data_IF_193804348693
#
_entry.id   IF_193804348693
#
_cell.length_a   1.000
_cell.length_b   1.000
_cell.length_c   1.000
_cell.angle_alpha   90.00
_cell.angle_beta   90.00
_cell.angle_gamma   90.00
#
_symmetry.space_group_name_H-M   'P 1'
#
loop_
_entity.id
_entity.type
_entity.pdbx_description
1 polymer ?
#
# COMPACT_ATOMS: atom_id res chain seq x y z
N UNK A 1 18.22 3.22 -41.38
CA UNK A 1 18.40 3.76 -40.09
C UNK A 1 17.29 5.02 -39.79
N UNK A 2 15.99 4.37 -39.55
CA UNK A 2 14.19 4.98 -38.84
C UNK A 2 13.71 3.94 -38.08
N UNK A 3 13.83 3.01 -37.49
CA UNK A 3 12.91 2.34 -36.69
C UNK A 3 13.30 2.34 -35.47
N UNK A 4 13.63 3.52 -34.53
CA UNK A 4 14.06 3.27 -33.19
C UNK A 4 12.96 4.82 -32.56
N UNK A 5 11.67 4.48 -32.56
CA UNK A 5 10.58 5.42 -31.85
C UNK A 5 9.45 5.02 -31.76
N UNK A 6 9.02 4.07 -31.08
CA UNK A 6 8.20 3.17 -30.50
C UNK A 6 7.99 2.69 -29.16
N UNK A 7 9.58 2.75 -28.29
CA UNK A 7 9.23 2.76 -26.94
C UNK A 7 9.19 4.13 -26.54
N UNK A 8 8.88 5.19 -26.65
CA UNK A 8 8.44 6.70 -26.10
C UNK A 8 6.84 6.56 -26.03
N UNK A 9 6.23 6.21 -26.80
CA UNK A 9 4.94 5.99 -26.55
C UNK A 9 4.22 5.24 -25.59
N UNK A 10 4.93 4.03 -25.04
CA UNK A 10 4.47 3.28 -23.98
C UNK A 10 4.85 4.30 -22.53
N UNK A 11 5.56 5.24 -22.62
CA UNK A 11 5.90 5.80 -21.51
C UNK A 11 5.14 6.94 -21.19
N UNK A 12 4.03 7.59 -22.02
CA UNK A 12 3.10 8.50 -21.93
C UNK A 12 1.85 7.92 -21.06
N UNK A 13 1.30 6.81 -21.20
CA UNK A 13 0.29 6.61 -20.35
C UNK A 13 0.60 6.39 -18.84
N UNK A 14 1.90 5.87 -18.92
CA UNK A 14 2.73 5.45 -17.70
C UNK A 14 2.53 6.82 -17.08
N UNK A 15 3.23 7.91 -17.52
CA UNK A 15 3.44 9.50 -16.61
C UNK A 15 1.50 9.60 -16.81
N UNK A 16 1.25 9.16 -17.28
CA UNK A 16 -0.92 9.57 -17.11
C UNK A 16 -1.14 8.55 -15.92
N UNK A 17 -0.67 7.43 -16.03
CA UNK A 17 -1.42 6.75 -14.75
C UNK A 17 -0.99 7.14 -13.10
N UNK A 18 0.51 8.06 -13.40
CA UNK A 18 1.01 8.57 -11.85
C UNK A 18 0.65 10.01 -11.53
N UNK A 19 -0.50 10.48 -12.43
CA UNK A 19 -0.90 11.71 -12.11
C UNK A 19 -2.87 11.70 -11.20
N UNK A 20 -3.25 10.55 -11.35
CA UNK A 20 -4.03 9.97 -10.95
C UNK A 20 -4.13 9.22 -9.19
N UNK A 21 -3.20 9.35 -8.72
CA UNK A 21 -2.77 8.27 -7.61
C UNK A 21 -3.11 9.28 -6.49
N UNK A 22 -4.45 8.61 -6.22
CA UNK A 22 -4.39 9.25 -4.39
C UNK A 22 -3.48 9.08 -3.38
N UNK A 23 -3.32 9.83 -2.88
CA UNK A 23 -1.78 9.34 -1.33
C UNK A 23 -3.11 8.58 -0.45
N UNK A 24 -2.58 7.62 0.43
CA UNK A 24 -3.14 7.23 1.70
C UNK A 24 -1.89 8.09 2.61
N UNK A 25 -2.49 8.67 3.31
CA UNK A 25 -1.84 9.51 4.55
C UNK A 25 -2.21 9.28 5.94
N UNK A 26 -1.99 9.33 7.10
CA UNK A 26 -2.35 9.50 7.88
C UNK A 26 -3.39 10.32 8.73
N UNK A 27 -2.81 11.53 7.89
CA UNK A 27 -3.99 13.05 7.21
C UNK A 27 -4.74 12.48 6.05
N UNK A 28 -5.98 12.48 6.30
CA UNK A 28 -6.94 12.18 5.21
C UNK A 28 -7.39 13.48 5.24
N UNK A 29 -7.03 13.87 3.92
CA UNK A 29 -7.72 15.55 3.11
C UNK A 29 -8.66 14.71 2.42
N UNK A 30 -10.37 15.49 2.61
CA UNK A 30 -11.29 15.24 1.75
C UNK A 30 -11.28 16.43 0.92
N UNK A 31 -11.12 16.59 -0.66
CA UNK A 31 -11.52 17.51 -1.49
C UNK A 31 -12.68 17.94 -2.19
N UNK A 32 -13.86 17.45 -1.47
CA UNK A 32 -15.24 17.25 -1.65
C UNK A 32 -15.79 15.58 -2.29
N UNK A 33 -15.62 14.93 -1.57
CA UNK A 33 -16.20 13.47 -1.71
C UNK A 33 -17.74 13.31 -1.77
N UNK A 34 -18.27 12.84 -2.59
CA UNK A 34 -19.67 12.08 -2.81
C UNK A 34 -20.22 11.45 -1.81
N UNK A 35 -21.20 11.01 -1.11
CA UNK A 35 -21.85 10.11 -0.63
C UNK A 35 -22.59 8.97 -1.36
N UNK A 36 -21.72 8.25 -1.30
CA UNK A 36 -22.72 6.86 -1.84
C UNK A 36 -23.63 6.23 -1.22
N UNK A 37 -24.90 5.66 -2.21
CA UNK A 37 -25.77 5.29 -1.48
C UNK A 37 -25.07 3.45 -1.04
N UNK A 38 -25.55 3.10 0.35
CA UNK A 38 -25.27 1.67 0.77
C UNK A 38 -26.44 1.69 1.92
N UNK A 39 -27.63 0.56 1.04
CA UNK A 39 -28.85 0.26 1.95
C UNK A 39 -29.51 1.07 2.36
N UNK A 40 -29.98 1.48 3.21
CA UNK A 40 -30.88 2.41 4.09
C UNK A 40 -30.01 3.79 4.57
N UNK A 41 -28.79 4.06 3.93
CA UNK A 41 -27.87 4.99 4.23
C UNK A 41 -26.68 5.42 3.45
N UNK A 42 -26.42 6.72 3.24
CA UNK A 42 -25.56 7.98 2.16
C UNK A 42 -24.09 7.64 3.11
N UNK A 43 -22.97 6.91 2.50
CA UNK A 43 -22.18 7.01 3.28
C UNK A 43 -20.65 7.28 2.33
N UNK A 44 -19.55 8.00 3.24
CA UNK A 44 -18.37 8.26 2.54
C UNK A 44 -17.12 7.64 3.70
N UNK A 45 -16.62 7.19 3.14
CA UNK A 45 -14.87 6.45 4.20
C UNK A 45 -14.32 7.47 4.56
N UNK A 46 -14.27 7.70 5.66
CA UNK A 46 -13.36 8.90 6.16
C UNK A 46 -12.03 8.44 6.42
N UNK A 47 -11.53 7.35 6.70
CA UNK A 47 -10.30 6.42 6.58
C UNK A 47 -10.79 5.58 7.49
N UNK A 48 -9.19 4.49 7.31
CA UNK A 48 -8.76 3.65 8.75
C UNK A 48 -7.32 3.37 8.86
N UNK A 49 -7.44 3.78 10.13
CA UNK A 49 -5.91 3.53 10.36
C UNK A 49 -5.53 2.81 11.77
N UNK A 50 -4.65 2.33 11.58
CA UNK A 50 -3.99 1.09 12.91
C UNK A 50 -3.50 2.60 13.87
N UNK A 51 -4.03 2.59 15.02
CA UNK A 51 -3.80 3.25 16.71
C UNK A 51 -3.21 2.99 17.85
N UNK A 52 -2.41 3.08 18.26
CA UNK A 52 -1.73 2.52 19.48
C UNK A 52 -2.43 3.13 20.65
N UNK A 53 -2.75 2.63 22.12
CA UNK A 53 -3.14 3.56 22.86
C UNK A 53 -1.85 4.36 23.33
N UNK A 54 -2.63 5.54 23.54
CA UNK A 54 -1.74 6.67 24.05
C UNK A 54 -1.30 6.00 25.28
N UNK A 55 -0.05 6.51 25.93
CA UNK A 55 0.89 6.17 27.63
C UNK A 55 -0.02 7.16 28.59
N UNK A 56 -0.37 6.25 29.75
CA UNK A 56 -1.27 7.65 30.34
C UNK A 56 -0.20 8.62 31.31
N UNK A 57 -0.38 9.95 30.76
CA UNK A 57 0.73 10.82 31.13
C UNK A 57 0.78 11.14 32.68
N UNK A 58 1.30 10.92 33.71
CA UNK A 58 1.08 11.89 35.12
C UNK A 58 1.20 13.11 34.90
N UNK A 59 1.36 14.01 34.09
CA UNK A 59 0.96 15.63 33.53
C UNK A 59 -0.02 15.72 32.35
N UNK A 60 -1.08 16.42 32.87
CA UNK A 60 -2.17 16.45 31.93
C UNK A 60 -1.87 17.56 31.20
N UNK A 61 -0.90 18.35 30.70
CA UNK A 61 -0.67 19.59 30.53
C UNK A 61 0.15 19.52 29.03
N UNK A 62 0.91 17.80 28.80
CA UNK A 62 0.81 18.12 27.16
C UNK A 62 -0.31 16.95 26.08
N UNK A 63 -0.40 17.52 25.11
CA UNK A 63 -1.40 17.15 24.14
C UNK A 63 -1.19 15.57 24.66
N UNK A 64 -2.03 14.62 24.46
CA UNK A 64 -2.11 12.97 24.10
C UNK A 64 -1.76 12.66 22.75
N UNK A 65 -0.65 11.94 23.23
CA UNK A 65 0.41 10.85 22.79
C UNK A 65 -0.09 10.12 21.40
N UNK A 66 -1.71 10.07 21.52
CA UNK A 66 -2.27 9.14 20.28
C UNK A 66 -3.60 9.91 20.79
N UNK A 67 -4.18 10.11 19.36
CA UNK A 67 -5.85 11.12 18.82
C UNK A 67 -5.91 10.87 16.86
N UNK A 68 -7.07 10.97 17.26
CA UNK A 68 -7.75 11.75 15.89
C UNK A 68 -8.29 13.05 16.12
N UNK A 69 -7.95 13.66 15.29
CA UNK A 69 -8.29 15.10 14.97
C UNK A 69 -9.09 15.98 13.89
N UNK A 70 -10.13 16.39 14.11
CA UNK A 70 -11.17 16.80 12.93
C UNK A 70 -10.86 17.95 12.73
N UNK A 71 -10.11 18.40 11.91
CA UNK A 71 -10.12 19.96 11.60
C UNK A 71 -10.50 20.57 10.35
N UNK A 72 -11.48 21.11 10.38
CA UNK A 72 -12.87 21.97 9.66
C UNK A 72 -13.26 21.29 8.90
N UNK A 73 -14.23 20.42 8.87
CA UNK A 73 -14.97 19.17 8.47
C UNK A 73 -16.21 20.18 7.89
N UNK A 74 -16.32 20.51 6.48
CA UNK A 74 -17.61 21.13 5.90
C UNK A 74 -18.25 20.19 5.17
N UNK A 75 -19.58 20.21 5.77
CA UNK A 75 -20.81 19.69 4.59
C UNK A 75 -21.52 20.27 4.06
N UNK A 76 -21.18 20.41 2.31
CA UNK A 76 -21.72 21.65 1.49
C UNK A 76 -22.85 20.89 0.82
N UNK A 77 -24.45 21.20 0.80
CA UNK A 77 -25.02 20.63 0.00
C UNK A 77 -25.77 21.49 -1.03
N UNK A 78 -26.61 20.65 -1.92
CA UNK A 78 -26.84 22.19 -3.30
C UNK A 78 -27.93 23.11 -2.88
N UNK A 79 -27.66 24.07 -3.20
CA UNK A 79 -28.50 25.62 -3.04
C UNK A 79 -30.03 25.34 -2.91
N UNK A 80 -30.42 24.81 -3.81
CA UNK A 80 -32.03 24.07 -4.27
C UNK A 80 -32.64 23.74 -3.04
N UNK A 81 -32.15 23.03 -2.14
CA UNK A 81 -32.28 22.53 -1.14
C UNK A 81 -32.05 22.98 0.45
N UNK A 82 -31.35 24.21 0.02
CA UNK A 82 -31.15 25.49 1.36
C UNK A 82 -32.64 25.50 2.48
N UNK A 83 -33.70 25.58 1.51
CA UNK A 83 -34.92 26.61 2.09
C UNK A 83 -35.44 24.87 3.40
N UNK A 84 -34.84 23.96 3.55
CA UNK A 84 -35.31 23.09 4.27
C UNK A 84 -34.49 22.57 5.38
N UNK A 85 -34.80 22.54 6.53
CA UNK A 85 -34.44 21.76 7.48
C UNK A 85 -33.79 20.43 6.95
N UNK A 86 -32.58 19.78 7.37
CA UNK A 86 -32.48 18.74 6.86
C UNK A 86 -32.08 17.99 8.08
N UNK A 87 -31.81 16.28 7.64
CA UNK A 87 -31.38 15.58 8.93
C UNK A 87 -30.34 15.82 9.47
N UNK A 88 -29.33 15.25 10.72
CA UNK A 88 -28.01 15.12 10.66
C UNK A 88 -27.18 14.23 9.72
N UNK A 89 -26.62 14.94 9.71
CA UNK A 89 -24.89 14.50 9.30
C UNK A 89 -24.20 13.86 10.38
N UNK A 90 -24.05 12.54 10.55
CA UNK A 90 -22.71 12.25 12.08
C UNK A 90 -21.44 11.40 10.99
N UNK A 91 -20.63 12.12 11.97
CA UNK A 91 -19.54 11.41 12.05
C UNK A 91 -19.39 10.37 13.01
N UNK A 92 -19.10 8.81 12.73
CA UNK A 92 -19.10 7.76 13.71
C UNK A 92 -17.30 7.34 13.55
N UNK A 93 -16.79 7.50 14.32
CA UNK A 93 -15.73 6.55 14.78
C UNK A 93 -15.31 5.10 15.66
N UNK A 94 -14.99 4.15 14.92
CA UNK A 94 -14.80 3.08 15.71
C UNK A 94 -13.84 1.81 15.29
N UNK A 95 -13.80 0.97 16.66
CA UNK A 95 -12.96 0.10 15.91
C UNK A 95 -13.51 -0.93 15.65
N UNK A 96 -12.59 -1.63 14.46
CA UNK A 96 -12.83 -2.85 13.76
C UNK A 96 -13.73 -3.77 14.43
N UNK A 97 -13.50 -4.29 15.59
CA UNK A 97 -14.31 -5.33 16.75
C UNK A 97 -15.10 -4.62 16.73
N UNK A 98 -15.95 -3.04 17.30
CA UNK A 98 -17.05 -2.25 17.22
C UNK A 98 -18.27 -2.44 16.29
N UNK A 99 -17.26 -2.80 15.05
CA UNK A 99 -18.07 -2.68 14.15
C UNK A 99 -19.61 -3.64 13.96
N UNK A 100 -19.51 -4.32 14.89
CA UNK A 100 -21.03 -5.05 14.82
C UNK A 100 -21.91 -4.51 15.73
N UNK A 101 -21.20 -2.87 16.48
CA UNK A 101 -22.40 -2.36 17.71
C UNK A 101 -23.02 -0.92 16.55
N UNK A 102 -22.74 -1.45 15.39
CA UNK A 102 -23.29 -0.09 14.18
C UNK A 102 -24.51 -0.97 13.28
N UNK A 103 -25.39 -0.27 13.46
CA UNK A 103 -26.48 -0.61 12.68
C UNK A 103 -27.36 -1.67 13.65
N UNK A 104 -28.36 -2.44 12.91
CA UNK A 104 -28.67 -3.77 13.20
C UNK A 104 -29.79 -4.10 12.20
N UNK A 105 -30.13 -4.89 12.12
CA UNK A 105 -31.39 -6.01 11.57
C UNK A 105 -32.56 -6.30 12.55
N UNK A 106 -33.67 -6.33 11.82
CA UNK A 106 -34.84 -6.83 12.63
C UNK A 106 -35.14 -7.63 12.34
N UNK A 107 -34.76 -8.69 11.39
CA UNK A 107 -35.10 -9.79 10.97
C UNK A 107 -34.03 -10.69 10.60
N UNK A 108 -33.15 -10.07 10.74
CA UNK A 108 -31.46 -11.35 10.19
C UNK A 108 -31.13 -11.13 9.09
N UNK A 109 -31.55 -10.09 7.87
CA UNK A 109 -31.66 -9.77 6.76
C UNK A 109 -30.31 -8.68 6.61
N UNK A 110 -30.32 -7.86 5.74
CA UNK A 110 -29.23 -6.65 5.09
C UNK A 110 -29.64 -5.25 6.72
N UNK A 111 -28.18 -5.54 6.96
CA UNK A 111 -27.78 -4.17 8.46
C UNK A 111 -28.43 -3.11 7.66
N UNK A 112 -29.61 -2.29 8.38
CA UNK A 112 -30.08 -1.23 8.47
C UNK A 112 -28.85 0.05 9.38
N UNK A 113 -28.59 1.07 8.68
CA UNK A 113 -27.54 1.59 9.41
C UNK A 113 -28.25 2.93 10.10
N UNK A 114 -29.79 3.28 9.25
CA UNK A 114 -30.43 4.51 9.77
C UNK A 114 -31.67 3.37 10.55
N UNK A 115 -31.81 4.54 11.12
CA UNK A 115 -33.04 3.88 12.25
C UNK A 115 -34.45 4.10 10.86
N UNK A 116 -34.95 3.42 10.78
CA UNK A 116 -36.98 3.01 9.90
C UNK A 116 -37.85 3.54 11.22
N UNK A 117 -38.89 3.69 10.37
CA UNK A 117 -39.93 3.89 11.33
C UNK A 117 -40.81 2.83 11.74
N UNK A 118 -40.37 1.49 11.38
CA UNK A 118 -40.56 0.21 11.82
C UNK A 118 -39.81 0.01 12.96
N UNK A 119 -37.98 0.41 12.88
CA UNK A 119 -37.95 -0.04 14.07
C UNK A 119 -37.93 0.99 15.07
N UNK A 120 -37.89 2.31 15.17
CA UNK A 120 -38.91 3.26 15.84
C UNK A 120 -39.68 3.10 16.31
N UNK A 121 -40.82 2.39 15.43
CA UNK A 121 -42.00 1.95 16.32
C UNK A 121 -41.78 0.88 17.82
N UNK A 122 -40.89 -0.05 17.28
CA UNK A 122 -39.99 -1.03 18.30
C UNK A 122 -39.74 -0.21 19.61
N UNK A 123 -39.15 0.99 19.42
CA UNK A 123 -38.17 1.43 20.86
C UNK A 123 -37.29 1.30 20.56
N UNK A 124 -36.68 1.02 19.70
CA UNK A 124 -35.01 0.28 19.59
C UNK A 124 -33.81 1.76 18.87
N UNK A 125 -34.93 2.63 18.63
CA UNK A 125 -33.90 3.91 17.89
C UNK A 125 -34.87 5.46 17.90
N UNK A 126 -34.49 6.12 17.72
CA UNK A 126 -35.24 7.64 16.97
C UNK A 126 -34.82 7.51 15.45
N UNK A 127 -36.21 7.96 15.04
CA UNK A 127 -36.17 7.69 13.10
C UNK A 127 -34.93 8.68 12.75
N UNK A 128 -34.72 8.41 11.78
CA UNK A 128 -33.47 8.99 11.08
C UNK A 128 -32.48 9.36 11.65
N UNK A 129 -32.48 8.90 13.12
CA UNK A 129 -30.77 8.64 13.04
C UNK A 129 -29.91 7.39 13.47
N UNK A 130 -28.77 7.74 12.98
CA UNK A 130 -27.90 6.25 12.91
C UNK A 130 -27.92 5.36 14.19
N UNK A 131 -28.43 4.28 13.82
CA UNK A 131 -28.30 2.72 15.12
C UNK A 131 -26.51 2.74 15.30
N UNK A 132 -26.58 2.97 16.98
CA UNK A 132 -25.23 2.47 17.26
C UNK A 132 -25.87 2.08 19.01
N UNK A 133 -24.66 1.21 19.49
CA UNK A 133 -24.99 0.83 20.81
C UNK A 133 -23.52 0.43 21.52
N UNK A 134 -23.42 1.04 22.84
CA UNK A 134 -22.33 1.05 23.52
C UNK A 134 -21.39 -0.57 22.91
N UNK A 135 -20.27 -0.21 22.93
CA UNK A 135 -19.84 -1.69 22.66
C UNK A 135 -19.59 -2.08 24.33
N UNK A 136 -19.51 -3.26 24.43
CA UNK A 136 -19.42 -4.36 25.81
C UNK A 136 -18.02 -4.23 26.65
N UNK A 137 -17.19 -4.22 25.41
CA UNK A 137 -15.41 -4.22 25.59
C UNK A 137 -15.13 -2.90 25.96
N UNK A 138 -15.60 -2.23 25.10
CA UNK A 138 -14.89 -0.67 25.37
C UNK A 138 -15.65 0.47 25.44
N UNK A 139 -16.20 0.91 27.04
CA UNK A 139 -17.37 1.55 27.59
C UNK A 139 -17.15 2.96 26.73
N UNK A 140 -17.85 3.76 26.02
CA UNK A 140 -18.24 4.67 24.97
C UNK A 140 -17.99 4.74 24.14
N UNK A 141 -17.25 3.66 23.61
CA UNK A 141 -17.38 3.59 21.78
C UNK A 141 -18.78 2.89 21.62
N UNK A 142 -19.12 3.10 20.38
CA UNK A 142 -17.85 3.94 18.98
C UNK A 142 -18.96 5.15 19.53
N UNK A 143 -17.57 6.57 18.47
CA UNK A 143 -17.78 7.93 18.51
C UNK A 143 -18.77 8.24 17.78
N UNK A 144 -19.77 9.14 18.36
CA UNK A 144 -20.68 9.58 16.93
C UNK A 144 -20.72 11.17 17.14
N UNK A 145 -20.86 12.04 16.15
CA UNK A 145 -21.06 13.73 16.28
C UNK A 145 -22.14 13.42 15.36
N UNK A 146 -22.86 13.87 15.57
CA UNK A 146 -23.98 15.24 14.64
C UNK A 146 -24.02 16.15 14.59
N UNK A 147 -24.29 16.61 13.64
CA UNK A 147 -24.45 18.38 13.03
C UNK A 147 -25.43 18.11 11.88
N UNK A 148 -26.28 19.21 11.94
CA UNK A 148 -27.18 19.40 11.20
C UNK A 148 -27.57 20.80 10.37
N UNK A 149 -28.34 20.90 8.94
CA UNK A 149 -28.14 21.83 8.15
C UNK A 149 -28.89 22.39 8.89
N UNK A 150 -28.65 24.44 9.48
CA UNK A 150 -29.52 25.11 9.40
C UNK A 150 -30.33 25.72 7.90
N UNK A 151 -32.00 26.71 8.28
CA UNK A 151 -32.46 26.80 7.26
C UNK A 151 -31.37 27.63 6.80
N UNK A 152 -31.70 27.91 5.19
CA UNK A 152 -30.81 28.60 4.20
C UNK A 152 -29.30 29.04 4.14
N UNK A 153 -28.91 27.70 5.00
CA UNK A 153 -27.32 27.36 5.06
C UNK A 153 -27.34 26.62 4.02
N UNK A 154 -25.98 26.91 3.37
CA UNK A 154 -25.52 25.61 2.24
C UNK A 154 -24.68 25.11 2.59
N UNK A 155 -23.53 25.44 3.62
CA UNK A 155 -22.88 24.85 4.81
C UNK A 155 -22.94 24.38 5.69
N UNK A 156 -22.51 23.56 6.38
CA UNK A 156 -22.05 23.23 7.80
C UNK A 156 -20.98 22.55 8.61
N UNK A 157 -20.69 23.21 9.54
CA UNK A 157 -19.47 22.73 9.57
C UNK A 157 -19.02 21.89 11.37
N UNK A 158 -18.54 20.90 11.51
CA UNK A 158 -18.28 19.87 12.52
C UNK A 158 -17.36 21.08 13.14
N UNK A 159 -17.44 21.23 14.77
CA UNK A 159 -16.71 21.63 15.73
C UNK A 159 -15.44 20.41 15.58
N UNK A 160 -14.09 21.06 15.49
CA UNK A 160 -13.12 21.00 15.69
C UNK A 160 -13.13 20.17 16.71
N UNK A 161 -12.25 18.74 16.96
CA UNK A 161 -12.72 17.89 17.87
C UNK A 161 -11.39 17.12 18.03
N UNK A 162 -10.59 16.65 19.20
CA UNK A 162 -9.80 15.68 18.96
C UNK A 162 -10.37 14.44 20.13
N UNK A 163 -10.23 13.06 19.98
CA UNK A 163 -10.36 12.05 20.34
C UNK A 163 -9.23 11.40 21.09
N UNK A 164 -8.97 11.32 21.92
CA UNK A 164 -7.83 10.02 22.33
C UNK A 164 -7.48 8.80 22.54
N UNK A 165 -7.23 8.05 21.98
CA UNK A 165 -7.38 6.67 21.97
C UNK A 165 -6.62 6.03 23.13
N UNK A 166 -7.59 5.25 23.86
CA UNK A 166 -6.90 4.32 25.13
C UNK A 166 -6.87 3.02 24.75
N UNK A 167 -7.18 2.41 23.51
CA UNK A 167 -7.34 1.19 23.20
C UNK A 167 -6.69 1.03 21.73
N UNK A 168 -5.23 0.14 21.56
CA UNK A 168 -4.37 -0.35 21.11
C UNK A 168 -5.49 -0.93 19.51
N UNK A 169 -5.53 -0.96 18.43
CA UNK A 169 -6.79 -1.28 17.71
C UNK A 169 -6.65 -0.69 16.17
N UNK A 170 -7.31 -1.31 14.82
CA UNK A 170 -7.82 -0.71 13.70
C UNK A 170 -9.15 0.22 13.92
N UNK A 171 -8.44 1.14 13.88
CA UNK A 171 -10.06 2.63 14.06
C UNK A 171 -10.62 2.82 12.42
N UNK A 172 -12.04 2.89 12.37
CA UNK A 172 -12.30 3.38 10.95
C UNK A 172 -13.08 4.43 11.17
N UNK A 173 -13.19 5.69 10.39
CA UNK A 173 -13.76 6.12 10.59
C UNK A 173 -15.34 6.81 9.38
N UNK A 174 -16.38 6.77 9.40
CA UNK A 174 -17.23 6.94 8.19
C UNK A 174 -18.07 8.27 8.83
N UNK A 175 -18.51 9.08 7.50
CA UNK A 175 -19.43 10.08 7.70
C UNK A 175 -20.82 9.52 7.10
N UNK A 176 -22.39 9.56 7.60
CA UNK A 176 -23.29 8.56 6.75
C UNK A 176 -23.90 9.49 7.63
N UNK A 177 -25.36 9.77 6.53
CA UNK A 177 -26.94 10.39 7.06
C UNK A 177 -27.60 10.04 6.32
N UNK A 178 -29.07 9.40 6.99
CA UNK A 178 -30.03 9.07 6.62
C UNK A 178 -30.90 9.38 6.30
N UNK A 179 -31.17 11.30 5.90
CA UNK A 179 -32.08 11.99 5.09
C UNK A 179 -32.14 11.56 3.69
N UNK A 180 -32.89 10.94 3.26
CA UNK A 180 -32.97 10.89 1.80
C UNK A 180 -33.26 12.21 0.79
N UNK A 181 -33.92 13.24 1.51
CA UNK A 181 -33.93 14.44 0.77
C UNK A 181 -32.53 15.21 0.63
N UNK A 182 -31.37 14.27 1.35
CA UNK A 182 -29.97 15.41 1.61
C UNK A 182 -29.47 14.93 0.39
N UNK A 183 -29.49 15.14 -1.26
CA UNK A 183 -28.64 14.54 -2.17
C UNK A 183 -27.86 14.84 -2.63
N UNK A 184 -26.58 14.88 -3.11
CA UNK A 184 -25.87 15.08 -3.61
C UNK A 184 -24.61 16.10 -2.36
N UNK A 185 -24.56 16.00 -1.70
CA UNK A 185 -24.04 16.35 0.02
C UNK A 185 -22.67 16.08 -0.48
N UNK A 186 -21.58 16.96 -0.52
CA UNK A 186 -20.06 16.91 -0.49
C UNK A 186 -19.65 17.16 0.97
N UNK A 187 -18.34 16.20 0.96
CA UNK A 187 -17.16 16.45 2.31
C UNK A 187 -16.26 16.92 1.81
N UNK A 188 -15.92 18.11 2.79
CA UNK A 188 -14.11 19.06 2.55
C UNK A 188 -13.96 19.03 3.98
N UNK A 189 -12.55 19.07 3.79
CA UNK A 189 -11.44 19.03 5.13
C UNK A 189 -10.69 18.52 5.82
N UNK A 190 -10.09 18.17 6.80
CA UNK A 190 -8.84 17.44 6.78
C UNK A 190 -9.59 16.58 8.52
N UNK A 191 -8.77 15.44 8.51
CA UNK A 191 -8.45 14.23 9.54
C UNK A 191 -7.49 13.70 10.03
N UNK A 192 -6.89 14.19 11.28
CA UNK A 192 -5.71 14.14 11.32
C UNK A 192 -5.52 12.62 12.19
N UNK A 193 -4.75 11.66 12.20
CA UNK A 193 -4.72 10.47 12.79
C UNK A 193 -2.99 10.33 13.45
N UNK A 194 -3.16 10.27 15.18
CA UNK A 194 -1.56 10.29 15.13
C UNK A 194 -0.87 9.28 16.45
N UNK A 195 0.00 8.46 16.18
CA UNK A 195 0.14 7.75 16.95
C UNK A 195 1.34 7.69 18.08
N UNK A 196 1.44 7.52 19.17
CA UNK A 196 2.85 7.97 19.98
C UNK A 196 4.31 8.06 19.40
N UNK A 197 4.68 7.03 18.43
CA UNK A 197 5.71 7.38 17.96
C UNK A 197 5.84 8.32 16.76
N UNK A 198 4.95 8.89 16.61
CA UNK A 198 4.52 9.66 14.94
C UNK A 198 3.48 9.37 14.61
N UNK A 199 3.48 10.13 13.28
CA UNK A 199 2.09 10.07 12.37
C UNK A 199 2.24 8.84 11.39
N UNK A 200 3.05 7.39 11.79
CA UNK A 200 2.91 6.77 11.03
C UNK A 200 2.24 5.69 11.24
N UNK A 201 1.18 5.27 10.84
CA UNK A 201 -0.20 4.07 11.03
C UNK A 201 0.61 2.84 11.19
N UNK A 202 0.00 2.29 12.71
CA UNK A 202 0.40 1.19 13.38
C UNK A 202 0.83 -0.01 12.60
N UNK A 203 0.09 -0.15 11.64
CA UNK A 203 0.06 -1.53 10.68
C UNK A 203 1.40 -1.60 10.31
N UNK A 204 2.19 0.13 9.80
CA UNK A 204 3.57 0.15 9.12
C UNK A 204 4.31 0.78 10.59
N UNK A 205 3.97 1.39 11.69
CA UNK A 205 5.29 1.19 12.12
C UNK A 205 6.23 0.23 12.58
N UNK A 206 6.35 -1.01 12.59
CA UNK A 206 7.02 -2.19 12.77
C UNK A 206 8.03 -1.97 11.25
N UNK A 207 7.34 -1.80 10.33
CA UNK A 207 8.22 -1.99 9.16
C UNK A 207 9.40 -0.80 9.05
N UNK A 208 9.16 0.28 9.72
CA UNK A 208 10.19 1.48 9.80
C UNK A 208 11.40 0.87 10.60
N UNK A 209 10.96 0.42 11.46
CA UNK A 209 12.48 -0.45 12.56
C UNK A 209 13.11 -1.59 11.53
N UNK A 210 12.43 -2.48 11.27
CA UNK A 210 12.55 -3.43 9.98
C UNK A 210 13.71 -2.79 9.20
N UNK A 211 13.17 -1.87 7.87
CA UNK A 211 13.73 -1.84 7.11
C UNK A 211 15.37 -0.93 7.57
N UNK A 212 15.11 -0.58 8.68
CA UNK A 212 16.83 0.13 9.69
C UNK A 212 17.21 -0.93 9.93
N UNK A 213 16.88 -2.10 10.14
CA UNK A 213 17.89 -3.06 10.84
C UNK A 213 18.23 -3.80 9.49
N UNK A 214 17.48 -4.07 8.37
CA UNK A 214 17.82 -4.87 7.18
C UNK A 214 18.77 -3.69 6.60
N UNK A 215 18.57 -2.46 6.71
CA UNK A 215 19.92 -1.43 5.22
C UNK A 215 21.27 -1.73 6.11
N UNK A 216 20.97 -1.78 7.75
CA UNK A 216 22.62 -2.04 8.53
C UNK A 216 23.35 -3.02 8.30
N UNK A 217 22.15 -4.24 8.37
CA UNK A 217 22.78 -5.60 7.84
C UNK A 217 23.04 -5.72 6.41
N UNK A 218 22.68 -5.24 5.16
CA UNK A 218 23.53 -4.61 4.26
C UNK A 218 24.52 -4.10 4.11
N UNK A 219 24.49 -3.24 4.87
CA UNK A 219 26.04 -2.06 4.99
C UNK A 219 26.96 -3.13 5.57
N UNK A 220 26.63 -4.26 6.75
CA UNK A 220 27.44 -5.03 7.38
C UNK A 220 28.47 -6.02 6.12
N UNK A 221 26.92 -6.02 5.01
CA UNK A 221 27.54 -7.07 4.15
C UNK A 221 28.22 -6.69 2.92
N UNK A 222 27.72 -5.75 2.65
CA UNK A 222 28.49 -4.59 1.73
C UNK A 222 30.20 -4.23 1.95
N UNK A 223 30.54 -3.90 3.06
CA UNK A 223 31.67 -3.97 3.54
C UNK A 223 32.42 -5.35 3.82
N UNK A 224 32.05 -6.43 4.37
CA UNK A 224 32.46 -7.76 4.29
C UNK A 224 32.65 -8.08 2.55
N UNK A 225 31.69 -8.07 1.84
CA UNK A 225 31.49 -8.24 0.38
C UNK A 225 32.96 -7.59 -0.57
N UNK A 226 33.00 -5.87 -0.14
CA UNK A 226 33.76 -5.53 -0.15
C UNK A 226 35.29 -5.34 -0.37
N UNK A 227 35.33 -5.67 0.81
CA UNK A 227 37.15 -6.27 1.81
C UNK A 227 37.52 -7.83 1.11
N UNK A 228 36.27 -8.44 0.64
CA UNK A 228 37.11 -9.61 0.23
C UNK A 228 37.43 -9.88 -1.52
N UNK A 229 36.43 -8.49 -1.77
CA UNK A 229 36.56 -8.07 -3.45
C UNK A 229 37.84 -7.21 -3.34
N UNK A 230 38.17 -6.66 -2.69
CA UNK A 230 39.47 -5.81 -1.91
C UNK A 230 41.01 -7.13 -2.41
N UNK A 231 40.87 -7.68 -1.46
CA UNK A 231 41.44 -8.60 -1.48
C UNK A 231 42.01 -9.76 -2.48
N UNK A 232 40.48 -9.94 -3.60
CA UNK A 232 41.44 -10.83 -4.72
C UNK A 232 40.85 -10.13 -6.07
N UNK A 233 41.14 -9.04 -6.49
CA UNK A 233 40.87 -7.80 -7.03
C UNK A 233 41.89 -8.77 -8.28
N UNK A 234 42.59 -9.21 -8.68
CA UNK A 234 43.18 -9.85 -9.52
C UNK A 234 42.47 -10.74 -10.59
N UNK A 235 41.61 -11.69 -9.75
CA UNK A 235 40.98 -13.18 -9.87
C UNK A 235 39.05 -12.77 -10.14
N UNK A 236 39.04 -11.71 -10.59
CA UNK A 236 37.33 -11.05 -10.44
C UNK A 236 36.35 -11.84 -11.69
N UNK A 237 35.98 -12.81 -11.03
CA UNK A 237 35.21 -13.32 -12.35
C UNK A 237 33.84 -12.24 -12.51
N UNK A 238 33.59 -11.86 -13.94
CA UNK A 238 31.80 -11.41 -14.40
C UNK A 238 31.05 -11.68 -13.63
N UNK A 239 30.39 -12.55 -12.97
CA UNK A 239 29.81 -13.09 -12.12
C UNK A 239 30.00 -12.42 -10.81
N UNK A 240 31.23 -11.56 -10.32
CA UNK A 240 30.93 -11.13 -8.72
C UNK A 240 30.67 -9.62 -9.05
N UNK A 241 31.03 -9.11 -10.29
CA UNK A 241 30.42 -7.82 -10.53
C UNK A 241 28.65 -7.36 -9.99
N UNK A 242 28.23 -8.42 -10.95
CA UNK A 242 26.63 -9.05 -10.49
C UNK A 242 26.34 -9.08 -9.49
N UNK A 243 27.12 -9.40 -8.48
CA UNK A 243 26.74 -9.62 -7.54
C UNK A 243 26.65 -8.68 -6.58
N UNK A 244 28.10 -7.83 -6.69
CA UNK A 244 28.12 -6.19 -6.20
C UNK A 244 26.92 -5.64 -6.30
N UNK A 245 26.65 -5.62 -7.88
CA UNK A 245 25.69 -4.84 -8.63
C UNK A 245 24.52 -5.09 -7.60
N UNK A 246 23.78 -6.12 -7.60
CA UNK A 246 23.01 -6.92 -6.49
C UNK A 246 23.11 -6.34 -5.08
N UNK A 247 24.14 -6.42 -4.35
CA UNK A 247 24.06 -5.49 -3.26
C UNK A 247 23.93 -4.25 -2.96
N UNK A 248 24.93 -3.30 -3.91
CA UNK A 248 24.35 -2.05 -4.00
C UNK A 248 23.43 -1.67 -3.90
N UNK A 249 22.52 -2.55 -5.23
CA UNK A 249 20.59 -2.30 -4.87
C UNK A 249 19.83 -2.65 -4.09
N UNK A 250 20.37 -3.43 -3.21
CA UNK A 250 19.98 -3.66 -1.36
C UNK A 250 20.07 -2.76 -0.83
N UNK A 251 20.89 -2.48 -0.66
CA UNK A 251 21.56 -1.52 -0.15
C UNK A 251 20.73 0.12 -0.01
N UNK A 252 20.56 0.66 -1.41
CA UNK A 252 20.10 1.77 -1.79
C UNK A 252 18.13 1.51 -1.70
N UNK A 253 17.80 0.30 -2.15
CA UNK A 253 16.34 0.11 -1.25
C UNK A 253 15.97 -0.19 -0.16
N UNK A 254 16.81 -0.51 0.84
CA UNK A 254 16.24 -1.06 1.86
C UNK A 254 16.33 0.46 2.71
N UNK A 255 17.62 1.58 2.31
CA UNK A 255 17.61 2.84 2.52
C UNK A 255 16.36 3.82 2.34
N UNK A 256 16.64 3.52 0.83
CA UNK A 256 15.35 4.71 0.24
C UNK A 256 13.68 4.22 1.31
N UNK A 257 13.43 3.11 1.42
CA UNK A 257 12.51 2.29 2.37
C UNK A 257 12.61 2.98 3.89
N UNK A 258 13.69 3.09 4.39
CA UNK A 258 13.65 3.64 5.63
C UNK A 258 13.37 5.00 5.91
N UNK A 259 13.66 5.69 4.41
CA UNK A 259 13.67 7.14 4.69
C UNK A 259 12.28 7.55 4.27
N UNK A 260 11.54 7.23 3.22
CA UNK A 260 9.97 6.92 3.06
C UNK A 260 9.33 6.72 4.18
N UNK A 261 9.93 5.86 5.06
CA UNK A 261 8.77 5.78 6.51
C UNK A 261 9.27 6.71 7.26
N UNK A 262 10.40 7.61 7.43
CA UNK A 262 10.84 8.36 8.43
C UNK A 262 10.18 9.42 8.03
N UNK A 263 10.62 10.30 6.43
CA UNK A 263 10.15 11.49 6.51
C UNK A 263 8.24 10.80 6.52
N UNK A 264 7.40 10.30 6.01
CA UNK A 264 5.91 9.71 6.51
C UNK A 264 5.50 9.70 8.12
N UNK A 265 6.57 9.31 8.67
CA UNK A 265 6.15 9.50 10.27
C UNK A 265 6.37 10.98 10.90
N UNK A 266 6.97 11.83 10.40
CA UNK A 266 7.47 13.31 10.53
C UNK A 266 5.93 13.89 9.68
N UNK A 267 5.80 13.75 9.15
CA UNK A 267 4.78 14.71 8.12
C UNK A 267 3.45 14.24 8.15
N UNK A 268 3.24 12.95 8.13
CA UNK A 268 2.08 11.89 8.38
C UNK A 268 1.54 11.85 7.04
N UNK A 269 2.33 12.26 5.58
CA UNK A 269 1.57 12.19 4.60
C UNK A 269 2.64 11.68 3.84
N UNK A 270 2.51 10.58 2.75
CA UNK A 270 3.51 9.73 2.27
C UNK A 270 4.21 10.57 1.16
N UNK A 271 5.27 10.69 1.61
CA UNK A 271 6.67 11.30 0.36
C UNK A 271 6.39 10.78 -1.00
N UNK A 272 5.70 11.04 -2.05
CA UNK A 272 5.42 10.41 -3.83
C UNK A 272 6.88 10.20 -3.92
N UNK A 273 7.69 11.18 -4.21
CA UNK A 273 8.78 11.43 -4.54
C UNK A 273 9.82 10.04 -4.16
N UNK A 274 9.98 9.66 -3.04
CA UNK A 274 10.58 9.11 -2.07
C UNK A 274 10.07 7.50 -2.46
N UNK A 275 8.82 7.61 -2.60
CA UNK A 275 8.53 6.27 -2.41
C UNK A 275 8.59 5.29 -4.07
N UNK A 276 8.35 6.55 -5.10
CA UNK A 276 8.77 6.42 -6.70
C UNK A 276 10.12 5.69 -6.54
N UNK A 277 11.23 6.40 -6.06
CA UNK A 277 12.37 6.05 -6.12
C UNK A 277 12.61 4.76 -5.29
N UNK A 278 12.13 4.48 -4.26
CA UNK A 278 11.98 3.14 -3.25
C UNK A 278 11.24 2.07 -4.14
N UNK A 279 10.13 1.98 -5.08
CA UNK A 279 9.46 1.21 -5.91
C UNK A 279 10.82 0.76 -7.01
N UNK A 280 11.15 1.65 -7.66
CA UNK A 280 12.06 2.08 -8.82
C UNK A 280 12.86 0.73 -8.10
N UNK A 281 14.12 1.50 -6.86
CA UNK A 281 15.15 0.23 -6.95
C UNK A 281 14.60 -0.74 -6.83
N UNK A 282 13.73 -1.39 -5.99
CA UNK A 282 13.19 -2.50 -5.44
C UNK A 282 12.73 -3.63 -7.15
N UNK A 283 12.53 -2.72 -8.08
CA UNK A 283 11.99 -3.32 -9.02
C UNK A 283 12.98 -3.59 -9.86
N UNK A 284 14.12 -2.75 -9.76
CA UNK A 284 15.35 -2.52 -10.67
C UNK A 284 15.78 -3.74 -10.25
N UNK A 285 16.30 -3.91 -9.00
CA UNK A 285 16.72 -5.02 -8.12
C UNK A 285 16.10 -6.63 -8.37
N UNK A 286 15.02 -6.62 -8.31
CA UNK A 286 14.03 -7.98 -8.44
C UNK A 286 14.56 -8.40 -10.38
N UNK A 287 14.43 -7.30 -10.88
CA UNK A 287 14.82 -7.59 -12.67
C UNK A 287 16.31 -8.34 -12.86
N UNK A 288 16.57 -7.21 -12.08
CA UNK A 288 18.29 -7.69 -12.19
C UNK A 288 18.98 -9.15 -11.95
N UNK A 289 18.14 -9.65 -10.74
CA UNK A 289 18.19 -11.07 -10.01
C UNK A 289 18.00 -11.87 -10.58
N UNK A 290 16.43 -11.52 -10.95
CA UNK A 290 15.45 -12.76 -12.05
C UNK A 290 16.89 -13.16 -13.62
N UNK A 291 17.09 -11.96 -14.32
CA UNK A 291 18.13 -11.70 -15.38
C UNK A 291 19.40 -12.45 -15.04
N UNK A 292 19.79 -11.98 -13.88
CA UNK A 292 21.20 -12.94 -13.59
C UNK A 292 21.13 -14.29 -13.06
N UNK A 293 20.67 -14.55 -12.38
CA UNK A 293 19.58 -16.35 -12.25
C UNK A 293 19.92 -16.93 -13.69
N UNK A 294 18.92 -16.40 -14.69
CA UNK A 294 18.48 -17.08 -15.86
C UNK A 294 20.15 -16.84 -16.58
N UNK A 295 20.54 -15.59 -16.75
CA UNK A 295 22.13 -15.75 -17.52
C UNK A 295 23.01 -16.90 -17.05
N UNK A 296 22.99 -17.65 -15.65
CA UNK A 296 24.14 -18.04 -14.99
C UNK A 296 23.23 -19.80 -15.36
N UNK A 297 22.13 -19.94 -15.33
CA UNK A 297 21.44 -21.37 -15.64
C UNK A 297 22.03 -21.78 -16.81
N UNK A 298 21.60 -20.57 -17.64
CA UNK A 298 21.80 -21.01 -19.40
C UNK A 298 23.54 -20.76 -19.34
N UNK A 299 24.35 -21.06 -18.68
CA UNK A 299 25.94 -21.42 -18.57
C UNK A 299 26.54 -20.40 -18.75
N UNK A 300 26.21 -18.95 -18.82
CA UNK A 300 27.04 -17.72 -19.02
C UNK A 300 28.55 -17.45 -17.76
N UNK A 301 29.55 -17.41 -18.55
CA UNK A 301 30.94 -17.24 -17.85
C UNK A 301 31.47 -18.39 -17.78
N UNK A 302 31.05 -19.87 -17.58
CA UNK A 302 31.30 -21.28 -17.59
C UNK A 302 31.45 -22.21 -18.51
N UNK A 303 29.89 -21.72 -19.82
CA UNK A 303 30.31 -22.83 -20.59
C UNK A 303 30.38 -22.01 -22.01
N UNK A 304 29.30 -20.98 -21.89
CA UNK A 304 29.57 -20.74 -23.22
C UNK A 304 30.07 -19.26 -22.88
N UNK A 305 30.97 -18.28 -23.76
CA UNK A 305 31.73 -17.03 -23.47
C UNK A 305 31.11 -16.20 -24.33
N UNK A 306 29.81 -16.64 -24.80
CA UNK A 306 28.54 -14.96 -25.73
C UNK A 306 27.16 -16.11 -25.58
N UNK A 307 26.22 -15.53 -25.56
CA UNK A 307 25.02 -15.82 -25.45
C UNK A 307 24.37 -15.78 -26.88
N UNK A 308 24.79 -15.16 -27.86
CA UNK A 308 24.44 -14.82 -29.05
C UNK A 308 23.18 -14.20 -29.26
N UNK A 309 22.32 -14.66 -30.17
CA UNK A 309 20.94 -13.70 -30.18
C UNK A 309 19.92 -14.21 -29.31
N UNK A 310 20.17 -15.08 -28.50
CA UNK A 310 19.17 -14.95 -26.96
C UNK A 310 19.18 -14.48 -26.16
N UNK A 311 20.59 -13.42 -25.67
CA UNK A 311 20.42 -12.16 -24.99
C UNK A 311 19.69 -11.65 -25.51
N UNK A 312 18.97 -11.28 -26.68
CA UNK A 312 18.21 -10.19 -27.23
C UNK A 312 16.76 -10.74 -26.71
N UNK A 313 16.14 -12.15 -26.60
CA UNK A 313 15.10 -12.62 -25.95
C UNK A 313 15.05 -12.12 -24.39
N UNK A 314 16.03 -12.48 -23.55
CA UNK A 314 16.01 -12.50 -22.79
C UNK A 314 16.17 -11.08 -22.26
N UNK A 315 16.60 -10.12 -22.54
CA UNK A 315 16.52 -8.61 -22.60
C UNK A 315 15.07 -8.15 -23.08
N UNK A 316 14.37 -8.75 -24.16
CA UNK A 316 13.11 -8.34 -24.27
C UNK A 316 12.15 -8.93 -23.12
N UNK A 317 12.27 -10.09 -22.41
CA UNK A 317 11.66 -10.73 -21.34
C UNK A 317 11.69 -9.85 -20.27
N UNK A 318 13.09 -9.52 -19.66
CA UNK A 318 13.31 -8.45 -18.38
C UNK A 318 13.21 -7.33 -18.54
N UNK A 319 12.57 -6.64 -19.72
CA UNK A 319 11.83 -5.59 -20.15
C UNK A 319 10.76 -5.09 -19.63
N UNK A 320 9.96 -6.39 -20.60
CA UNK A 320 8.52 -6.52 -19.94
C UNK A 320 8.55 -7.20 -18.50
N UNK A 321 8.91 -7.73 -18.21
CA UNK A 321 8.58 -7.92 -16.31
C UNK A 321 8.99 -6.75 -15.90
N UNK A 322 10.03 -5.67 -15.92
CA UNK A 322 9.99 -4.76 -15.17
C UNK A 322 9.00 -3.90 -15.44
N UNK A 323 9.41 -3.26 -16.45
CA UNK A 323 7.36 -2.72 -16.77
C UNK A 323 6.61 -3.53 -16.07
N UNK A 324 6.32 -4.14 -16.31
CA UNK A 324 5.30 -4.99 -15.56
C UNK A 324 5.08 -5.38 -13.85
N UNK A 325 6.00 -4.99 -13.47
CA UNK A 325 6.24 -5.32 -11.98
C UNK A 325 6.35 -3.87 -11.38
N UNK A 326 6.96 -2.56 -12.13
CA UNK A 326 6.96 -0.84 -11.88
C UNK A 326 5.98 -0.42 -11.55
N UNK A 327 4.51 -0.96 -12.63
CA UNK A 327 3.60 -0.74 -12.48
C UNK A 327 2.20 -1.33 -11.43
N UNK A 328 2.77 -2.39 -11.41
CA UNK A 328 2.15 -2.83 -9.83
C UNK A 328 2.43 -2.27 -8.45
N UNK A 329 3.70 -2.83 -8.44
CA UNK A 329 4.27 -1.99 -7.31
C UNK A 329 4.47 -0.48 -6.67
N UNK A 330 3.98 0.25 -8.21
CA UNK A 330 3.83 1.60 -8.07
C UNK A 330 2.35 1.87 -7.67
N UNK A 331 1.35 1.31 -8.39
CA UNK A 331 0.07 1.35 -8.04
C UNK A 331 0.17 0.45 -6.67
N UNK A 332 0.56 -0.25 -6.22
CA UNK A 332 -0.19 -1.18 -4.80
C UNK A 332 0.62 -0.02 -3.30
N UNK A 333 1.81 0.84 -3.85
CA UNK A 333 2.77 1.64 -3.13
C UNK A 333 1.87 3.37 -2.56
N UNK A 334 1.57 3.77 -3.94
CA UNK A 334 1.51 5.31 -4.30
C UNK A 334 0.12 5.33 -4.37
N UNK A 335 -1.15 4.30 -5.22
CA UNK A 335 -2.07 4.23 -5.45
C UNK A 335 -2.96 3.70 -4.59
N UNK A 336 -3.07 3.71 -3.00
CA UNK A 336 -3.96 3.02 -2.46
C UNK A 336 -4.97 3.56 -2.27
N UNK A 337 -6.42 3.01 -2.71
CA UNK A 337 -7.78 2.59 -2.59
C UNK A 337 -8.63 3.61 -1.53
N UNK A 338 -9.49 4.30 -2.43
CA UNK A 338 -11.00 4.29 -1.94
C UNK A 338 -11.75 3.73 -3.00
N UNK A 339 -11.45 3.49 -4.40
CA UNK A 339 -12.89 2.90 -4.80
C UNK A 339 -11.83 1.46 -6.01
N UNK A 340 -10.87 1.07 -6.18
CA UNK A 340 -10.34 -0.07 -6.58
C UNK A 340 -11.00 -1.24 -6.12
N UNK A 341 -12.04 -1.84 -6.31
CA UNK A 341 -12.59 -3.00 -6.17
C UNK A 341 -11.40 -4.35 -6.10
N UNK A 342 -11.15 -4.88 -4.87
CA UNK A 342 -10.28 -5.78 -4.50
C UNK A 342 -10.06 -6.81 -6.22
N UNK A 343 -11.26 -6.98 -6.80
CA UNK A 343 -10.83 -7.29 -8.32
C UNK A 343 -9.96 -6.43 -9.46
N UNK A 344 -9.67 -5.40 -9.64
CA UNK A 344 -8.56 -4.49 -10.10
C UNK A 344 -7.19 -5.01 -9.77
N UNK A 345 -7.06 -4.88 -8.18
CA UNK A 345 -5.82 -5.70 -7.50
C UNK A 345 -5.25 -6.81 -8.22
N UNK A 346 -6.24 -8.06 -8.32
CA UNK A 346 -6.08 -9.19 -8.83
C UNK A 346 -5.55 -9.64 -10.19
N UNK A 347 -6.29 -8.20 -10.87
CA UNK A 347 -5.77 -7.92 -12.35
C UNK A 347 -4.69 -7.64 -12.91
N UNK A 348 -4.09 -6.58 -11.84
CA UNK A 348 -2.56 -6.61 -12.03
C UNK A 348 -1.54 -7.38 -11.86
N UNK A 349 -1.99 -8.02 -10.28
CA UNK A 349 -0.76 -9.18 -9.57
C UNK A 349 -0.75 -10.28 -10.28
N UNK A 350 -1.86 -11.10 -11.30
CA UNK A 350 -2.01 -12.02 -12.05
C UNK A 350 -1.40 -11.98 -12.84
N UNK A 351 -0.58 -11.24 -14.01
CA UNK A 351 -0.01 -10.91 -15.03
C UNK A 351 1.57 -11.29 -14.51
N UNK A 352 1.80 -10.20 -13.37
CA UNK A 352 3.55 -10.48 -13.02
C UNK A 352 3.55 -11.72 -12.27
N UNK A 353 2.77 -12.45 -11.85
CA UNK A 353 2.71 -13.66 -10.80
C UNK A 353 2.99 -14.59 -12.43
N UNK A 354 1.97 -14.73 -13.02
CA UNK A 354 2.71 -15.78 -14.77
C UNK A 354 3.77 -15.82 -15.12
N UNK A 355 4.72 -14.31 -15.07
CA UNK A 355 5.82 -14.06 -15.65
C UNK A 355 6.73 -14.86 -14.60
N UNK A 356 6.33 -14.94 -13.57
CA UNK A 356 7.14 -14.70 -12.19
C UNK A 356 7.67 -16.81 -12.93
N UNK A 357 6.11 -17.22 -13.15
CA UNK A 357 6.28 -18.91 -12.82
C UNK A 357 7.14 -19.22 -14.11
N UNK A 358 6.88 -18.36 -15.42
CA UNK A 358 7.87 -18.42 -16.82
C UNK A 358 9.38 -18.40 -16.13
N UNK A 359 9.98 -17.60 -15.57
CA UNK A 359 11.27 -17.17 -14.77
C UNK A 359 12.06 -18.50 -14.59
N UNK A 360 10.87 -19.18 -13.50
CA UNK A 360 11.14 -20.06 -12.69
C UNK A 360 11.16 -21.43 -13.79
N UNK A 361 10.20 -21.83 -14.48
CA UNK A 361 10.00 -22.75 -15.51
C UNK A 361 11.57 -22.25 -16.37
N UNK A 362 11.64 -21.40 -16.70
CA UNK A 362 12.71 -21.23 -17.84
C UNK A 362 14.10 -21.49 -17.26
N UNK A 363 14.37 -21.47 -16.19
CA UNK A 363 15.52 -21.29 -15.05
C UNK A 363 15.60 -23.17 -14.81
N UNK A 364 14.57 -23.61 -14.34
CA UNK A 364 14.82 -25.05 -14.30
C UNK A 364 15.40 -26.00 -15.68
N UNK A 365 14.64 -25.54 -16.54
CA UNK A 365 15.09 -25.72 -18.00
C UNK A 365 16.35 -26.09 -19.02
N UNK A 366 16.41 -24.53 -18.59
CA UNK A 366 17.73 -24.17 -18.89
C UNK A 366 18.93 -24.90 -18.13
N UNK A 367 18.86 -25.14 -16.58
CA UNK A 367 20.36 -25.71 -15.92
C UNK A 367 20.19 -27.11 -16.15
N UNK A 368 18.70 -27.92 -16.32
CA UNK A 368 18.27 -29.62 -16.61
C UNK A 368 19.44 -29.18 -17.65
N UNK A 369 19.10 -28.64 -18.76
CA UNK A 369 20.14 -28.76 -20.00
C UNK A 369 21.67 -28.91 -20.22
N UNK A 370 22.09 -27.58 -19.03
CA UNK A 370 23.74 -27.57 -18.95
C UNK A 370 23.59 -28.43 -17.93
N UNK A 371 23.56 -29.07 -16.55
CA UNK A 371 23.50 -30.25 -16.21
C UNK A 371 24.29 -31.59 -17.02
N UNK A 372 22.71 -31.59 -18.14
CA UNK A 372 23.12 -32.72 -18.76
C UNK A 372 24.16 -32.88 -19.72
N UNK A 373 24.53 -31.64 -20.24
CA UNK A 373 25.78 -31.21 -21.33
C UNK A 373 27.03 -31.65 -20.46
N UNK A 374 27.12 -30.80 -18.79
CA UNK A 374 28.00 -30.89 -17.87
C UNK A 374 28.41 -32.84 -17.23
N UNK A 375 27.53 -33.02 -17.02
CA UNK A 375 27.55 -34.70 -17.10
C UNK A 375 28.39 -36.15 -18.31
N UNK A 376 27.71 -35.56 -19.51
CA UNK A 376 27.96 -36.12 -20.73
C UNK A 376 29.60 -35.39 -20.89
N UNK A 377 29.44 -34.14 -20.79
CA UNK A 377 31.11 -33.80 -20.84
C UNK A 377 32.38 -34.27 -19.58
N UNK A 378 31.86 -35.26 -18.53
CA UNK A 378 32.14 -35.40 -17.35
C UNK A 378 32.30 -36.80 -17.88
N UNK A 379 31.54 -37.35 -18.21
CA UNK A 379 31.94 -38.97 -18.17
C UNK A 379 32.62 -39.06 -19.43
N UNK A 380 32.87 -38.34 -20.91
CA UNK A 380 33.55 -38.25 -21.98
C UNK A 380 35.41 -38.31 -21.37
N UNK A 381 35.18 -37.15 -20.26
CA UNK A 381 36.79 -36.73 -20.11
C UNK A 381 37.16 -37.97 -19.19
N UNK A 382 36.03 -38.61 -18.24
CA UNK A 382 36.49 -40.15 -17.27
C UNK A 382 37.22 -40.96 -18.59
N UNK A 383 36.02 -41.28 -19.90
CA UNK A 383 36.67 -42.19 -21.03
C UNK A 383 37.61 -41.36 -21.67
N UNK A 384 38.14 -40.52 -21.92
CA UNK A 384 39.50 -40.40 -22.65
C UNK A 384 40.78 -40.13 -21.90
N UNK A 385 40.40 -39.85 -20.57
CA UNK A 385 41.51 -40.00 -19.66
C UNK A 385 41.86 -41.92 -19.26
N UNK A 386 40.65 -42.73 -19.35
CA UNK A 386 40.69 -43.77 -19.33
C UNK A 386 41.36 -44.75 -20.40
N UNK A 387 41.04 -44.16 -21.51
CA UNK A 387 41.64 -44.63 -22.59
C UNK A 387 43.42 -43.98 -22.81
N UNK A 388 43.38 -42.77 -22.25
CA UNK A 388 44.99 -42.58 -22.11
C UNK A 388 46.48 -43.12 -21.14
N UNK A 389 45.13 -44.17 -20.23
CA UNK A 389 45.80 -44.76 -19.02
C UNK A 389 46.41 -46.31 -19.28
N UNK A 390 45.44 -46.77 -20.60
CA UNK A 390 45.85 -48.05 -20.96
C UNK A 390 46.84 -48.30 -22.73
#
# INVERSE_FOLDING_TARGET
MLRRLNSVTAFLPLSLLLLCLRIEASVHEYTGERFVSKGNAFVVHGGSEGLYASIPNLNESSPPDSFIRFEKIIFQRPGEISNISSGSIHAIVFEVDDRETIGGSAYGGQRAVCCTADLAKLGVCTQGQIIHRPSTYNPGWPQVFGVSFDVDKVETILPPRSIQITKSGMYNMYFIYCDPNLKDVIVKGKTIWKNPTGYLPGRMAPLMNFYGFMSLGFVVLGIFWFSQYARHWREVLPLQNCATLLITLGMFEMALWYFDYAEFNETGVRPTGITVWAVTFGTVKRTVSWLIILMVSMGYGVVRPTLGGLTSKVLMLGTTFFVASEVLELVENVGAVSDLSGKARLFFVLPVAILDAFFILWIFTSLSSTLNKLQVLCSSFMCSCFVLTY
#
